data_IF_142393351049
#
_entry.id   IF_142393351049
#
_cell.length_a   1.000
_cell.length_b   1.000
_cell.length_c   1.000
_cell.angle_alpha   90.00
_cell.angle_beta   90.00
_cell.angle_gamma   90.00
#
_symmetry.space_group_name_H-M   'P 1'
#
loop_
_entity.id
_entity.type
_entity.pdbx_description
1 polymer ?
#
# COMPACT_ATOMS: atom_id res chain seq x y z
N UNK A 1 8.77 34.64 48.26
CA UNK A 1 9.23 33.10 49.25
C UNK A 1 8.72 32.07 48.16
N UNK A 2 10.36 31.79 48.27
CA UNK A 2 10.60 30.28 47.13
C UNK A 2 10.37 29.11 48.20
N UNK A 3 9.54 28.07 47.30
CA UNK A 3 9.87 27.12 48.16
C UNK A 3 10.96 26.49 47.63
N UNK A 4 11.65 25.69 48.80
CA UNK A 4 12.65 24.69 48.37
C UNK A 4 11.84 23.31 48.51
N UNK A 5 11.96 22.16 47.40
CA UNK A 5 11.86 20.74 47.39
C UNK A 5 13.35 20.10 47.49
N UNK A 6 13.15 19.60 48.78
CA UNK A 6 14.32 18.89 49.52
C UNK A 6 14.82 17.74 48.86
N UNK A 7 15.74 17.46 48.48
CA UNK A 7 16.58 16.11 47.62
C UNK A 7 16.40 14.99 48.86
N UNK A 8 15.80 13.73 48.40
CA UNK A 8 15.95 12.62 49.32
C UNK A 8 16.88 11.64 47.99
N UNK A 9 17.83 11.82 48.75
CA UNK A 9 18.66 10.72 48.89
C UNK A 9 18.40 9.42 49.51
N UNK A 10 18.19 7.99 48.60
CA UNK A 10 18.40 6.90 49.45
C UNK A 10 19.62 5.92 48.44
N UNK A 11 20.15 5.67 49.65
CA UNK A 11 21.68 5.04 49.84
C UNK A 11 21.02 3.51 49.46
N UNK A 12 22.18 2.69 48.93
CA UNK A 12 22.71 2.00 49.30
C UNK A 12 21.74 0.14 49.42
N UNK A 13 22.77 -0.63 48.67
CA UNK A 13 23.59 -2.05 49.03
C UNK A 13 22.75 -3.05 49.97
N UNK A 14 22.27 -4.31 49.16
CA UNK A 14 22.60 -5.52 49.54
C UNK A 14 23.22 -6.32 48.75
N UNK A 15 24.39 -6.87 49.06
CA UNK A 15 25.36 -8.00 48.80
C UNK A 15 24.76 -9.55 48.35
N UNK A 16 25.72 -10.12 47.27
CA UNK A 16 25.29 -11.65 47.65
C UNK A 16 24.19 -12.91 47.68
N UNK A 17 24.09 -13.57 47.00
CA UNK A 17 24.84 -15.02 46.77
C UNK A 17 24.54 -16.20 45.87
N UNK A 18 25.88 -16.17 45.79
CA UNK A 18 26.35 -17.14 44.52
C UNK A 18 25.93 -18.61 44.80
N UNK A 19 25.37 -19.34 44.06
CA UNK A 19 24.70 -20.45 44.27
C UNK A 19 25.35 -21.34 42.59
N UNK A 20 25.93 -22.20 43.41
CA UNK A 20 26.63 -23.23 42.44
C UNK A 20 25.90 -24.08 41.52
N UNK A 21 26.68 -23.85 40.13
CA UNK A 21 26.69 -24.98 39.10
C UNK A 21 26.18 -26.41 39.27
N UNK A 22 25.71 -27.02 38.72
CA UNK A 22 25.60 -27.82 37.84
C UNK A 22 25.99 -28.25 36.45
N UNK A 23 26.86 -28.10 35.72
CA UNK A 23 27.41 -28.93 34.65
C UNK A 23 26.28 -30.20 34.05
N UNK A 24 25.62 -30.26 33.11
CA UNK A 24 25.18 -31.60 32.47
C UNK A 24 26.40 -31.82 31.32
N UNK A 25 26.45 -33.29 31.91
CA UNK A 25 27.23 -34.15 30.91
C UNK A 25 27.55 -34.15 29.45
N UNK A 26 28.00 -33.76 28.89
CA UNK A 26 28.02 -34.17 27.39
C UNK A 26 28.36 -35.48 26.96
N UNK A 27 27.02 -36.12 26.07
CA UNK A 27 26.84 -37.43 25.34
C UNK A 27 27.52 -37.20 24.39
N UNK A 28 28.60 -37.80 23.70
CA UNK A 28 28.97 -38.21 22.49
C UNK A 28 27.99 -38.29 21.25
N UNK A 29 28.08 -37.22 20.74
CA UNK A 29 26.48 -37.55 19.78
C UNK A 29 27.82 -37.90 18.48
N UNK A 30 28.03 -38.70 17.70
CA UNK A 30 28.51 -39.18 16.64
C UNK A 30 27.98 -38.36 15.56
N UNK A 31 29.28 -37.68 15.11
CA UNK A 31 29.33 -36.63 14.01
C UNK A 31 29.59 -37.37 12.68
N UNK A 32 28.10 -37.40 12.35
CA UNK A 32 27.76 -37.51 10.41
C UNK A 32 28.24 -36.59 9.75
N UNK A 33 29.19 -36.82 9.15
CA UNK A 33 29.89 -36.19 7.82
C UNK A 33 28.71 -35.03 7.06
N UNK A 34 28.53 -33.62 7.11
CA UNK A 34 27.64 -33.18 6.58
C UNK A 34 27.77 -32.99 5.20
N UNK A 35 28.51 -33.60 4.28
CA UNK A 35 28.58 -33.61 2.93
C UNK A 35 27.92 -34.89 2.81
N UNK A 36 27.70 -36.05 3.04
CA UNK A 36 26.78 -37.24 3.16
C UNK A 36 25.34 -36.74 2.81
N UNK A 37 24.80 -36.03 3.92
CA UNK A 37 23.41 -35.66 3.89
C UNK A 37 23.18 -34.43 2.51
N UNK A 38 23.72 -33.63 2.26
CA UNK A 38 23.98 -32.81 0.93
C UNK A 38 23.74 -33.06 -0.06
N UNK A 39 24.64 -34.43 -0.30
CA UNK A 39 24.13 -35.12 -1.69
C UNK A 39 23.17 -35.99 -1.79
N UNK A 40 22.69 -36.48 -0.71
CA UNK A 40 21.65 -37.30 -0.72
C UNK A 40 20.18 -36.48 -0.64
N UNK A 41 20.41 -34.99 -0.18
CA UNK A 41 19.34 -34.43 -0.83
C UNK A 41 18.97 -33.33 -2.00
N UNK A 42 20.32 -33.41 -2.75
CA UNK A 42 20.93 -32.70 -3.94
C UNK A 42 20.02 -33.74 -5.16
N UNK A 43 20.49 -35.16 -4.78
CA UNK A 43 19.95 -36.34 -5.26
C UNK A 43 18.73 -36.55 -5.36
N UNK A 44 17.80 -36.52 -4.16
CA UNK A 44 16.13 -36.38 -3.60
C UNK A 44 15.68 -35.52 -4.83
N UNK A 45 16.08 -34.33 -4.68
CA UNK A 45 15.61 -33.16 -5.82
C UNK A 45 15.91 -33.25 -7.03
N UNK A 46 16.53 -33.99 -7.71
CA UNK A 46 17.22 -34.44 -8.87
C UNK A 46 16.13 -35.10 -9.22
N UNK A 47 15.98 -36.37 -8.66
CA UNK A 47 15.06 -37.41 -8.80
C UNK A 47 13.22 -37.22 -8.83
N UNK A 48 12.80 -36.16 -7.87
CA UNK A 48 11.46 -35.27 -8.24
C UNK A 48 11.67 -34.85 -8.98
N UNK A 49 12.65 -33.86 -9.73
CA UNK A 49 12.41 -33.26 -10.82
C UNK A 49 12.65 -34.05 -12.33
N UNK A 50 13.22 -35.24 -11.95
CA UNK A 50 12.82 -35.97 -13.50
C UNK A 50 11.56 -36.51 -13.76
N UNK A 51 10.53 -36.77 -12.59
CA UNK A 51 9.34 -37.51 -12.67
C UNK A 51 8.47 -36.73 -12.69
N UNK A 52 8.45 -35.51 -13.45
CA UNK A 52 7.61 -34.01 -13.82
C UNK A 52 7.68 -33.89 -15.18
N UNK A 53 7.54 -34.79 -15.88
CA UNK A 53 7.37 -35.02 -17.30
C UNK A 53 5.79 -34.47 -17.11
N UNK A 54 5.28 -33.74 -16.91
CA UNK A 54 4.00 -32.68 -16.66
C UNK A 54 3.94 -31.48 -17.32
N UNK A 55 3.81 -31.38 -18.80
CA UNK A 55 3.44 -30.62 -19.59
C UNK A 55 2.78 -29.63 -18.31
N UNK A 56 2.89 -28.41 -18.22
CA UNK A 56 2.49 -27.57 -17.50
C UNK A 56 1.42 -27.09 -18.34
N UNK A 57 0.02 -27.63 -18.46
CA UNK A 57 -1.34 -26.98 -18.92
C UNK A 57 -2.03 -26.11 -17.80
N UNK A 58 -1.22 -24.65 -17.99
CA UNK A 58 -1.61 -23.47 -16.81
C UNK A 58 -3.79 -23.84 -16.81
N UNK A 59 -3.59 -23.99 -15.80
CA UNK A 59 -5.22 -23.89 -15.30
C UNK A 59 -6.24 -23.24 -16.14
N UNK A 60 -7.05 -23.66 -16.79
CA UNK A 60 -7.57 -22.58 -17.78
C UNK A 60 -8.49 -21.14 -16.81
N UNK A 61 -8.78 -21.73 -15.60
CA UNK A 61 -8.95 -20.47 -14.76
C UNK A 61 -8.25 -19.76 -15.03
N UNK A 62 -7.17 -19.73 -14.89
CA UNK A 62 -6.14 -18.45 -14.55
C UNK A 62 -5.80 -17.73 -15.98
N UNK A 63 -5.93 -18.73 -16.92
CA UNK A 63 -6.13 -17.80 -18.52
C UNK A 63 -7.56 -16.79 -18.56
N UNK A 64 -8.51 -17.37 -17.70
CA UNK A 64 -10.40 -17.23 -18.07
C UNK A 64 -10.08 -16.01 -16.62
N UNK A 65 -8.71 -15.47 -15.85
CA UNK A 65 -8.97 -14.63 -14.93
C UNK A 65 -7.65 -13.22 -15.50
N UNK A 66 -7.08 -14.11 -16.50
CA UNK A 66 -6.22 -12.76 -17.20
C UNK A 66 -7.07 -12.67 -18.84
N UNK A 67 -8.68 -11.75 -18.28
CA UNK A 67 -9.20 -11.29 -19.50
C UNK A 67 -8.25 -9.91 -19.66
N UNK A 68 -7.29 -10.10 -20.65
CA UNK A 68 -6.55 -9.09 -21.17
C UNK A 68 -6.92 -7.93 -22.17
N UNK A 69 -8.56 -8.38 -21.86
CA UNK A 69 -9.49 -7.56 -22.83
C UNK A 69 -10.27 -5.75 -22.24
N UNK A 70 -10.06 -5.88 -20.58
CA UNK A 70 -10.23 -5.32 -19.86
C UNK A 70 -9.32 -4.26 -19.35
N UNK A 71 -8.00 -4.21 -19.61
CA UNK A 71 -6.75 -3.47 -19.53
C UNK A 71 -6.35 -2.22 -19.94
N UNK A 72 -6.68 -2.11 -20.56
CA UNK A 72 -5.88 -0.88 -21.15
C UNK A 72 -6.66 0.64 -20.39
N UNK A 73 -6.02 1.02 -19.44
CA UNK A 73 -6.51 2.19 -18.91
C UNK A 73 -5.30 3.07 -19.05
N UNK A 74 -6.02 4.68 -19.71
CA UNK A 74 -5.66 5.84 -19.99
C UNK A 74 -5.90 6.61 -18.73
N UNK A 75 -4.93 7.21 -18.18
CA UNK A 75 -5.07 8.47 -17.40
C UNK A 75 -5.60 9.46 -18.49
N UNK A 76 -7.01 10.00 -18.54
CA UNK A 76 -7.45 11.45 -18.90
C UNK A 76 -7.39 12.70 -18.18
N UNK A 77 -7.00 12.17 -17.12
CA UNK A 77 -7.06 13.55 -15.96
C UNK A 77 -6.51 13.67 -14.90
N UNK A 78 -5.62 14.67 -14.23
CA UNK A 78 -5.54 14.74 -12.78
C UNK A 78 -6.41 16.32 -12.30
N UNK A 79 -6.95 15.55 -10.85
CA UNK A 79 -7.87 17.04 -10.13
C UNK A 79 -6.48 17.18 -8.79
N UNK A 80 -6.45 18.22 -9.10
CA UNK A 80 -5.45 18.92 -8.11
C UNK A 80 -6.41 19.35 -6.19
N UNK A 81 -5.87 19.01 -5.24
CA UNK A 81 -6.86 19.35 -4.09
C UNK A 81 -5.80 20.59 -3.31
N UNK A 82 -6.69 21.33 -2.42
CA UNK A 82 -5.96 22.38 -1.34
C UNK A 82 -5.34 20.65 -0.26
N UNK A 83 -4.78 21.00 0.53
CA UNK A 83 -3.73 20.95 1.52
C UNK A 83 -5.62 20.41 2.83
N UNK A 84 -5.29 18.71 3.02
CA UNK A 84 -6.40 18.47 3.91
C UNK A 84 -8.01 18.62 3.18
N UNK A 85 -8.13 19.16 2.19
CA UNK A 85 -9.43 19.04 1.03
C UNK A 85 -9.46 18.24 0.43
N UNK A 86 -10.81 17.79 -0.12
CA UNK A 86 -11.71 17.00 -1.40
C UNK A 86 -12.50 17.62 -2.17
N UNK A 87 -12.52 18.97 -2.07
CA UNK A 87 -13.56 19.82 -2.99
C UNK A 87 -12.61 19.44 -4.13
N UNK A 88 -13.66 19.76 -5.49
CA UNK A 88 -13.30 19.93 -6.66
C UNK A 88 -13.24 20.95 -7.24
N UNK A 89 -12.41 21.86 -7.54
CA UNK A 89 -12.17 23.13 -8.21
C UNK A 89 -13.47 23.49 -9.08
N UNK A 90 -13.39 24.72 -10.09
CA UNK A 90 -14.03 24.50 -10.93
C UNK A 90 -13.49 24.30 -12.38
N UNK A 91 -12.12 23.94 -12.29
CA UNK A 91 -10.93 23.42 -13.24
C UNK A 91 -11.35 21.63 -13.35
N UNK A 92 -11.74 20.94 -12.03
CA UNK A 92 -11.83 20.25 -11.94
C UNK A 92 -13.26 19.72 -12.31
N UNK A 93 -14.14 20.55 -11.86
CA UNK A 93 -15.70 19.90 -12.69
C UNK A 93 -15.83 20.58 -14.34
N UNK A 94 -14.54 20.86 -15.15
CA UNK A 94 -14.79 21.45 -16.51
C UNK A 94 -13.77 20.42 -16.69
N UNK A 95 -13.16 19.61 -16.53
CA UNK A 95 -12.49 18.18 -16.97
C UNK A 95 -13.63 16.80 -17.04
N UNK A 96 -13.91 16.83 -15.62
CA UNK A 96 -15.10 16.01 -15.30
C UNK A 96 -16.21 16.06 -16.45
N UNK A 97 -16.73 16.76 -16.83
CA UNK A 97 -17.68 17.19 -17.98
C UNK A 97 -16.95 16.91 -19.10
N UNK A 98 -15.87 16.84 -19.76
CA UNK A 98 -15.33 16.17 -20.99
C UNK A 98 -15.06 14.86 -21.05
N UNK A 99 -14.66 14.23 -19.77
CA UNK A 99 -14.95 13.26 -19.61
C UNK A 99 -15.74 12.14 -19.67
N UNK A 100 -16.62 12.54 -18.90
CA UNK A 100 -18.31 12.23 -19.18
C UNK A 100 -18.56 11.90 -20.60
N UNK A 101 -18.53 12.99 -21.21
CA UNK A 101 -18.94 12.99 -22.85
C UNK A 101 -18.39 11.97 -23.58
N UNK A 102 -16.62 11.54 -23.37
CA UNK A 102 -16.23 10.70 -23.97
C UNK A 102 -16.42 9.41 -23.68
N UNK A 103 -16.75 9.09 -22.13
CA UNK A 103 -16.75 7.88 -21.68
C UNK A 103 -18.43 7.30 -21.93
N UNK A 104 -19.33 8.17 -21.90
CA UNK A 104 -20.18 7.73 -22.21
C UNK A 104 -20.66 7.37 -24.06
N UNK A 105 -19.95 8.15 -25.14
CA UNK A 105 -19.54 8.37 -26.22
C UNK A 105 -19.21 6.69 -26.51
N UNK A 106 -18.10 6.23 -26.00
CA UNK A 106 -17.43 5.30 -25.83
C UNK A 106 -17.94 3.91 -25.25
N UNK A 107 -18.84 4.13 -24.53
CA UNK A 107 -19.71 2.84 -23.74
C UNK A 107 -18.35 2.70 -22.54
N UNK A 108 -17.47 3.67 -22.15
CA UNK A 108 -16.43 2.88 -21.31
C UNK A 108 -16.45 3.18 -19.69
N UNK A 109 -15.71 2.29 -19.42
CA UNK A 109 -16.09 2.18 -17.74
C UNK A 109 -14.79 3.61 -17.34
N UNK A 110 -14.80 3.94 -15.87
CA UNK A 110 -13.85 5.21 -15.13
C UNK A 110 -13.19 4.33 -14.15
N UNK A 111 -12.32 4.66 -13.85
CA UNK A 111 -11.79 4.47 -12.42
C UNK A 111 -11.29 5.91 -11.87
N UNK A 112 -11.26 5.65 -10.86
CA UNK A 112 -10.73 7.02 -10.01
C UNK A 112 -9.86 6.79 -9.12
N UNK A 113 -8.58 7.40 -9.28
CA UNK A 113 -7.81 6.66 -8.13
C UNK A 113 -7.13 8.23 -7.32
N UNK A 114 -7.32 7.91 -5.75
CA UNK A 114 -7.14 9.52 -4.84
C UNK A 114 -6.24 9.19 -4.33
N UNK A 115 -5.45 10.19 -4.17
CA UNK A 115 -3.77 10.48 -3.29
C UNK A 115 -3.79 10.92 -2.68
N UNK A 116 -3.01 10.67 -1.59
CA UNK A 116 -2.48 11.58 -0.29
C UNK A 116 -1.03 11.77 -0.42
N UNK A 117 -0.67 13.33 0.23
CA UNK A 117 0.94 13.40 0.27
C UNK A 117 1.43 12.69 1.19
N UNK A 118 2.80 12.81 1.32
CA UNK A 118 3.24 12.29 2.45
C UNK A 118 3.33 13.30 3.65
N UNK A 119 3.31 14.95 3.39
CA UNK A 119 3.42 15.97 4.45
C UNK A 119 2.32 15.74 5.13
N UNK A 120 2.17 15.15 6.07
CA UNK A 120 1.06 15.45 7.05
C UNK A 120 1.50 16.31 8.49
N UNK A 121 0.95 16.69 9.61
CA UNK A 121 1.33 17.08 10.69
C UNK A 121 2.28 15.82 11.70
N UNK A 122 3.00 15.97 12.51
CA UNK A 122 4.20 15.52 13.22
C UNK A 122 2.63 14.75 14.40
N UNK A 123 2.63 12.91 13.70
CA UNK A 123 2.02 12.48 14.01
C UNK A 123 2.20 11.06 14.28
N UNK A 124 2.03 9.82 15.15
CA UNK A 124 2.51 8.59 14.91
C UNK A 124 2.30 8.09 13.43
N UNK A 125 3.54 7.38 13.17
CA UNK A 125 3.31 6.30 11.57
C UNK A 125 1.65 5.94 11.88
N UNK A 126 1.42 5.10 12.56
CA UNK A 126 0.06 4.81 12.43
C UNK A 126 -0.80 5.61 11.84
N UNK A 127 -1.52 6.54 12.58
CA UNK A 127 -1.94 7.38 12.21
C UNK A 127 -1.87 8.39 11.15
N UNK A 128 -0.98 8.60 10.66
CA UNK A 128 -0.60 9.25 9.29
C UNK A 128 -0.92 8.28 8.41
N UNK A 129 -0.81 7.38 8.40
CA UNK A 129 -0.92 6.45 7.44
C UNK A 129 -2.85 6.17 7.21
N UNK A 130 -3.56 6.14 8.60
CA UNK A 130 -4.91 6.23 8.52
C UNK A 130 -5.64 7.54 7.97
N UNK A 131 -4.73 8.45 8.48
CA UNK A 131 -5.63 9.94 8.43
C UNK A 131 -5.05 10.38 6.38
N UNK A 132 -4.57 9.42 5.90
CA UNK A 132 -3.57 9.70 4.57
C UNK A 132 -4.49 8.71 3.15
N UNK A 133 -5.00 7.29 4.11
CA UNK A 133 -5.96 6.47 3.47
C UNK A 133 -7.26 7.26 3.61
N UNK A 134 -7.85 7.68 4.34
CA UNK A 134 -9.10 8.61 4.53
C UNK A 134 -9.00 9.57 3.59
N UNK A 135 -8.06 10.45 3.78
CA UNK A 135 -8.45 11.80 2.65
C UNK A 135 -8.03 11.31 1.34
N UNK A 136 -6.91 10.72 1.07
CA UNK A 136 -7.35 9.71 -0.69
C UNK A 136 -8.96 9.23 -1.08
N UNK A 137 -9.58 8.54 0.04
CA UNK A 137 -10.39 8.03 -0.23
C UNK A 137 -11.65 8.87 -0.55
N UNK A 138 -11.76 10.40 0.22
CA UNK A 138 -12.59 11.38 0.62
C UNK A 138 -12.57 11.60 -1.19
N UNK A 139 -11.24 12.09 -1.66
CA UNK A 139 -11.07 12.47 -2.75
C UNK A 139 -11.54 11.60 -3.84
N UNK A 140 -11.53 10.11 -4.07
CA UNK A 140 -11.70 9.75 -5.24
C UNK A 140 -13.23 9.83 -4.88
N UNK A 141 -13.94 9.38 -3.82
CA UNK A 141 -15.40 9.11 -3.68
C UNK A 141 -16.06 10.98 -4.38
N UNK A 142 -14.94 11.92 -3.70
CA UNK A 142 -15.94 13.51 -4.22
C UNK A 142 -15.68 13.46 -5.50
N UNK A 143 -14.80 13.18 -6.29
CA UNK A 143 -15.03 13.20 -7.67
C UNK A 143 -15.63 12.32 -8.21
N UNK A 144 -15.89 10.66 -8.19
CA UNK A 144 -17.02 10.04 -8.00
C UNK A 144 -18.42 10.41 -7.92
N UNK A 145 -18.62 10.83 -7.01
CA UNK A 145 -20.07 11.33 -6.37
C UNK A 145 -20.59 12.36 -7.65
N UNK A 146 -19.94 13.48 -8.22
CA UNK A 146 -19.69 14.20 -9.18
C UNK A 146 -19.83 13.46 -10.49
N UNK A 147 -19.14 12.90 -11.06
CA UNK A 147 -19.91 11.45 -12.22
C UNK A 147 -21.43 11.63 -12.36
N UNK A 148 -21.81 10.45 -10.74
CA UNK A 148 -23.04 10.09 -10.55
C UNK A 148 -24.37 11.33 -10.57
N UNK A 149 -24.01 12.27 -9.79
CA UNK A 149 -25.12 13.21 -9.23
C UNK A 149 -25.14 13.74 -9.70
N UNK A 150 -24.03 15.34 -10.60
CA UNK A 150 -24.35 15.96 -11.20
C UNK A 150 -24.11 15.67 -12.92
N UNK A 151 -23.74 14.51 -13.44
CA UNK A 151 -23.61 13.92 -14.76
C UNK A 151 -24.73 12.68 -15.12
N UNK A 152 -24.86 11.88 -14.00
CA UNK A 152 -26.13 11.23 -14.36
C UNK A 152 -24.77 9.79 -14.83
N UNK A 153 -23.73 9.62 -14.32
CA UNK A 153 -22.56 8.39 -15.01
C UNK A 153 -23.49 7.24 -14.11
N UNK A 154 -23.29 6.30 -15.13
CA UNK A 154 -23.86 4.83 -14.24
C UNK A 154 -22.35 4.32 -13.14
N UNK A 155 -23.13 4.14 -12.32
CA UNK A 155 -22.53 3.82 -10.97
C UNK A 155 -21.97 2.27 -11.37
N UNK A 156 -22.08 1.65 -11.96
CA UNK A 156 -21.42 0.31 -12.71
C UNK A 156 -21.02 0.36 -13.31
N UNK A 157 -20.38 0.94 -13.67
CA UNK A 157 -19.27 1.31 -14.50
C UNK A 157 -18.13 2.77 -14.31
N UNK A 158 -18.12 2.79 -12.55
CA UNK A 158 -17.59 3.21 -12.15
C UNK A 158 -16.56 3.04 -11.30
N UNK A 159 -15.21 2.75 -11.26
CA UNK A 159 -14.50 2.58 -9.99
C UNK A 159 -13.90 3.67 -9.26
N UNK A 160 -13.95 3.63 -7.75
CA UNK A 160 -12.80 4.34 -6.97
C UNK A 160 -12.01 3.40 -5.98
N UNK A 161 -10.94 3.96 -6.01
CA UNK A 161 -9.63 3.63 -5.61
C UNK A 161 -8.56 4.23 -4.18
N UNK A 162 -8.40 3.98 -3.20
CA UNK A 162 -7.60 4.76 -2.62
C UNK A 162 -6.70 4.35 -2.07
N UNK A 163 -5.15 5.16 -2.44
CA UNK A 163 -3.97 4.68 -2.33
C UNK A 163 -2.95 5.38 -1.37
N UNK A 164 -4.13 5.81 -0.63
CA UNK A 164 -3.09 6.96 0.29
C UNK A 164 -1.69 7.44 0.07
N UNK A 165 -0.83 7.66 0.53
CA UNK A 165 0.83 8.36 0.34
C UNK A 165 1.70 7.17 -0.72
N UNK A 166 1.20 6.08 -0.96
CA UNK A 166 1.87 5.00 -0.98
C UNK A 166 2.68 5.66 -2.58
N UNK A 167 1.97 5.80 -3.72
CA UNK A 167 2.45 6.47 -4.87
C UNK A 167 2.53 7.49 -5.31
N UNK A 168 3.92 8.47 -5.10
CA UNK A 168 3.80 9.65 -4.78
C UNK A 168 4.37 9.52 -6.16
N UNK A 169 3.96 11.00 -6.93
CA UNK A 169 3.93 11.30 -8.59
C UNK A 169 5.28 12.42 -8.53
N UNK A 170 5.82 13.18 -7.54
CA UNK A 170 7.09 13.75 -6.78
C UNK A 170 7.51 13.53 -5.42
N UNK A 171 9.35 13.54 -5.52
CA UNK A 171 9.59 13.91 -3.85
C UNK A 171 8.57 14.99 -3.36
N UNK A 172 8.26 14.85 -2.07
CA UNK A 172 8.24 15.84 -1.60
C UNK A 172 8.95 16.74 -0.95
N UNK A 173 10.21 17.10 -1.18
CA UNK A 173 11.26 18.18 -1.10
C UNK A 173 10.63 19.58 -1.21
N UNK A 174 9.96 19.72 -1.90
CA UNK A 174 9.66 21.52 -2.24
C UNK A 174 7.98 21.31 -2.20
N UNK A 175 7.41 22.62 -1.37
CA UNK A 175 5.59 22.45 -1.15
C UNK A 175 4.89 22.07 -3.02
N UNK A 176 6.05 22.58 -3.97
CA UNK A 176 5.26 22.09 -5.64
C UNK A 176 4.84 20.61 -5.07
N UNK A 177 6.14 19.96 -4.96
CA UNK A 177 5.76 18.36 -4.79
C UNK A 177 4.81 17.66 -4.08
N UNK A 178 4.73 18.34 -2.63
CA UNK A 178 3.61 18.09 -1.78
C UNK A 178 2.21 18.46 -2.54
N UNK A 179 2.07 19.64 -2.54
CA UNK A 179 0.69 19.93 -3.87
C UNK A 179 0.27 19.22 -4.71
N UNK A 180 1.37 18.38 -5.52
CA UNK A 180 1.49 17.52 -6.73
C UNK A 180 0.75 16.07 -6.41
N UNK A 181 1.07 15.96 -5.51
CA UNK A 181 0.82 14.70 -4.75
C UNK A 181 -0.77 14.42 -3.87
N UNK A 182 -0.90 15.89 -4.02
CA UNK A 182 -2.75 16.14 -3.00
C UNK A 182 -3.34 15.77 -4.62
N UNK A 183 -3.96 14.85 -5.09
CA UNK A 183 -4.58 14.78 -6.41
C UNK A 183 -5.44 13.41 -6.69
N UNK A 184 -6.64 13.58 -7.67
CA UNK A 184 -7.29 12.14 -7.60
C UNK A 184 -6.85 11.84 -9.34
N UNK A 185 -6.17 11.29 -10.17
CA UNK A 185 -6.48 10.66 -10.99
C UNK A 185 -7.33 9.79 -11.61
N UNK A 186 -7.87 9.93 -12.94
CA UNK A 186 -8.48 9.73 -13.84
C UNK A 186 -8.53 9.13 -14.73
N UNK A 187 -9.17 7.45 -14.81
CA UNK A 187 -8.75 6.97 -16.09
C UNK A 187 -9.61 6.48 -16.61
N UNK A 188 -9.98 6.15 -18.07
CA UNK A 188 -10.40 5.58 -18.96
C UNK A 188 -10.38 4.07 -19.37
N UNK A 189 -11.14 3.09 -19.19
CA UNK A 189 -10.98 1.47 -19.45
C UNK A 189 -11.87 1.28 -20.34
N UNK A 190 -11.31 0.68 -21.48
CA UNK A 190 -12.06 0.05 -22.61
C UNK A 190 -11.81 -1.04 -22.41
#
# INVERSE_FOLDING_TARGET
PAKEYDSVLIDQTEESTIAETTEPQITETVQEDPSETIDNILREQAQAKASENNTFKAPESLVSSLNLKDKIQYRVATINFRSGSSIVDGNGLKKIKKIVKIAKERNAKIKVIGHASERTKDMPIAEHKIVNFMISDKRAHSVANIFIEKYGFPRNKLETEAVSDSKPLFKEIMPAGTKANQRTEIFIIY
#
